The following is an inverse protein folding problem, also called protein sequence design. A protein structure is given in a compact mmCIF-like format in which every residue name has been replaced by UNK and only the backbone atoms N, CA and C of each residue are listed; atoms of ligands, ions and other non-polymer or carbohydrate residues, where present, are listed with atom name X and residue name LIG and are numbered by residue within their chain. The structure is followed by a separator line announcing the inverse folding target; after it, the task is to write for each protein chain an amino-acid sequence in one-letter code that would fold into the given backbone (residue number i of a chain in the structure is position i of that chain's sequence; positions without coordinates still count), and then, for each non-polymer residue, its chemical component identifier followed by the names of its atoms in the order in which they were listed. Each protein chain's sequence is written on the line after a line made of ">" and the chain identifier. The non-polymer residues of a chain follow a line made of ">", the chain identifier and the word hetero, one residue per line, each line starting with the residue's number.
data_IF_246933159460
#
_entry.id   IF_246933159460
#
_cell.length_a   1.000
_cell.length_b   1.000
_cell.length_c   1.000
_cell.angle_alpha   90.00
_cell.angle_beta   90.00
_cell.angle_gamma   90.00
#
_symmetry.space_group_name_H-M   'P 1'
#
loop_
_entity.id
_entity.type
_entity.pdbx_description
1 polymer ?
#
# COMPACT_ATOMS: atom_id res chain seq x y z
N UNK A 1 -35.47 -23.87 24.28
CA UNK A 1 -34.81 -23.98 23.92
C UNK A 1 -33.34 -23.47 24.80
N UNK A 2 -32.54 -24.18 25.29
CA UNK A 2 -31.48 -23.93 26.31
C UNK A 2 -30.77 -22.53 25.49
N UNK A 3 -30.12 -21.72 26.05
CA UNK A 3 -28.77 -20.46 25.74
C UNK A 3 -27.39 -21.74 25.99
N UNK A 4 -27.05 -22.19 25.87
CA UNK A 4 -26.20 -23.51 26.04
C UNK A 4 -25.76 -23.92 24.54
N UNK A 5 -26.60 -24.10 23.87
CA UNK A 5 -26.73 -24.56 22.19
C UNK A 5 -26.25 -23.37 21.73
N UNK A 6 -27.05 -22.06 21.92
CA UNK A 6 -26.88 -20.55 21.17
C UNK A 6 -25.29 -19.98 21.32
N UNK A 7 -24.97 -20.34 22.54
CA UNK A 7 -22.98 -20.14 22.90
C UNK A 7 -22.22 -21.04 22.38
N UNK A 8 -22.94 -22.17 22.26
CA UNK A 8 -21.95 -23.20 21.39
C UNK A 8 -22.04 -23.00 19.40
N UNK A 9 -22.83 -22.61 19.58
CA UNK A 9 -23.11 -22.48 17.34
C UNK A 9 -22.27 -20.68 17.76
N UNK A 10 -22.47 -19.85 18.51
CA UNK A 10 -21.30 -18.54 18.67
C UNK A 10 -20.36 -19.12 18.34
N UNK A 11 -19.22 -20.10 18.70
CA UNK A 11 -18.07 -20.62 19.53
C UNK A 11 -17.52 -21.31 18.04
N UNK A 12 -18.72 -21.71 17.55
CA UNK A 12 -18.66 -22.92 16.20
C UNK A 12 -18.23 -21.99 15.12
N UNK A 13 -19.35 -21.10 14.89
CA UNK A 13 -19.37 -19.79 14.31
C UNK A 13 -17.72 -18.78 14.06
N UNK A 14 -17.21 -18.15 15.15
CA UNK A 14 -15.89 -17.83 15.63
C UNK A 14 -14.71 -18.56 15.74
N UNK A 15 -14.89 -20.18 14.75
CA UNK A 15 -13.39 -20.65 15.24
C UNK A 15 -13.38 -20.94 13.14
N UNK A 16 -14.95 -20.68 12.46
CA UNK A 16 -14.60 -21.30 11.12
C UNK A 16 -14.75 -19.70 10.37
N UNK A 17 -14.50 -18.73 11.21
CA UNK A 17 -14.23 -17.39 10.30
C UNK A 17 -12.74 -16.95 10.89
N UNK A 18 -11.96 -17.78 10.47
CA UNK A 18 -10.26 -17.13 10.52
C UNK A 18 -10.22 -16.29 9.05
N UNK A 19 -10.07 -14.88 8.94
CA UNK A 19 -10.41 -14.41 8.29
C UNK A 19 -8.45 -14.25 8.06
N UNK A 20 -8.21 -14.83 6.88
CA UNK A 20 -6.71 -14.99 6.68
C UNK A 20 -6.43 -13.70 5.57
N UNK A 21 -5.63 -12.61 6.21
CA UNK A 21 -4.78 -11.72 4.94
C UNK A 21 -3.53 -12.83 4.47
N UNK A 22 -3.29 -12.34 3.72
CA UNK A 22 -2.36 -12.94 2.32
C UNK A 22 -1.03 -12.92 2.99
N UNK A 23 -0.48 -13.78 3.58
CA UNK A 23 0.81 -13.79 4.03
C UNK A 23 2.12 -13.37 3.16
N UNK A 24 1.61 -13.52 2.02
CA UNK A 24 2.70 -13.28 0.81
C UNK A 24 2.25 -11.92 0.89
N UNK A 25 1.61 -11.04 0.40
CA UNK A 25 1.24 -9.69 0.91
C UNK A 25 2.00 -9.18 2.14
N UNK A 26 1.88 -9.78 3.11
CA UNK A 26 2.20 -9.25 4.50
C UNK A 26 4.00 -8.97 4.74
N UNK A 27 4.47 -10.46 3.90
CA UNK A 27 5.97 -10.84 3.61
C UNK A 27 6.11 -9.30 2.50
N UNK A 28 5.86 -9.63 1.27
CA UNK A 28 6.31 -8.34 0.81
C UNK A 28 6.47 -6.85 1.13
N UNK A 29 4.96 -6.65 1.37
CA UNK A 29 4.99 -5.46 2.32
C UNK A 29 6.25 -5.05 3.67
N UNK A 30 6.98 -6.29 4.97
CA UNK A 30 7.82 -5.94 5.28
C UNK A 30 9.09 -6.12 4.58
N UNK A 31 8.82 -6.65 3.25
CA UNK A 31 10.37 -6.52 2.57
C UNK A 31 10.73 -5.11 1.65
N UNK A 32 9.78 -4.74 1.34
CA UNK A 32 10.00 -3.26 0.90
C UNK A 32 9.93 -2.20 1.59
N UNK A 33 9.48 -1.99 2.99
CA UNK A 33 9.64 -1.44 3.35
C UNK A 33 10.93 -1.20 4.82
N UNK A 34 11.53 -2.82 4.96
CA UNK A 34 12.55 -2.60 5.70
C UNK A 34 13.53 -1.46 5.63
N UNK A 35 14.01 -1.23 5.10
CA UNK A 35 14.92 -0.29 4.54
C UNK A 35 15.07 1.10 3.68
N UNK A 36 13.11 1.20 3.60
CA UNK A 36 12.65 2.72 2.92
C UNK A 36 12.38 3.55 3.53
N UNK A 37 13.12 4.98 3.70
CA UNK A 37 13.19 6.20 4.26
C UNK A 37 12.55 6.90 3.27
N UNK A 38 11.12 7.43 3.97
CA UNK A 38 10.32 8.05 3.31
C UNK A 38 10.19 9.16 3.15
N UNK A 39 11.37 10.06 3.49
CA UNK A 39 11.82 11.24 3.67
C UNK A 39 13.29 11.86 2.32
N UNK A 40 13.14 10.14 1.84
CA UNK A 40 14.54 10.75 0.35
C UNK A 40 14.01 10.42 -0.68
N UNK A 41 14.80 10.86 -1.67
CA UNK A 41 14.26 10.88 -2.93
C UNK A 41 14.57 9.69 -3.65
N UNK A 42 13.65 9.19 -4.31
CA UNK A 42 13.61 7.79 -4.92
C UNK A 42 14.31 7.80 -6.04
N UNK A 43 15.77 8.20 -6.07
CA UNK A 43 16.76 8.43 -6.80
C UNK A 43 17.82 7.53 -7.11
N UNK A 44 18.67 6.73 -7.76
CA UNK A 44 19.84 5.63 -7.89
C UNK A 44 20.98 6.75 -7.55
N UNK A 45 20.96 7.65 -8.44
CA UNK A 45 22.07 8.57 -8.04
C UNK A 45 21.39 9.81 -7.62
N UNK A 46 22.01 11.23 -6.39
CA UNK A 46 22.39 11.90 -6.00
C UNK A 46 21.44 13.01 -7.74
N UNK A 47 22.34 12.69 -8.66
CA UNK A 47 22.51 13.71 -9.91
C UNK A 47 20.93 13.43 -10.59
N UNK A 48 20.26 12.29 -10.34
CA UNK A 48 19.04 11.92 -11.75
C UNK A 48 17.94 13.02 -10.98
N UNK A 49 16.82 12.90 -11.56
CA UNK A 49 15.52 13.59 -11.35
C UNK A 49 14.58 12.98 -11.03
N UNK A 50 13.66 13.03 -10.67
CA UNK A 50 12.14 12.09 -10.35
C UNK A 50 11.33 12.93 -11.40
N UNK A 51 11.01 11.78 -11.97
CA UNK A 51 9.70 12.58 -12.96
C UNK A 51 8.40 12.23 -12.65
N UNK A 52 7.72 12.69 -12.60
CA UNK A 52 6.40 13.39 -11.88
C UNK A 52 5.27 13.27 -13.06
N UNK A 53 4.43 12.45 -13.04
CA UNK A 53 3.21 12.74 -14.11
C UNK A 53 1.79 12.88 -13.78
N UNK A 54 1.12 13.91 -13.63
CA UNK A 54 0.17 14.54 -13.03
C UNK A 54 -1.00 14.39 -14.08
N UNK A 55 -2.30 13.38 -13.78
CA UNK A 55 -3.38 13.83 -14.41
C UNK A 55 -5.00 15.18 -14.24
N UNK A 56 -5.05 15.76 -14.85
CA UNK A 56 -5.91 16.92 -14.47
C UNK A 56 -6.98 16.86 -15.17
N UNK A 57 -8.32 16.65 -14.49
CA UNK A 57 -9.54 17.19 -15.13
C UNK A 57 -9.55 18.70 -14.35
N UNK A 58 -10.58 19.52 -15.13
CA UNK A 58 -10.70 20.88 -14.80
C UNK A 58 -10.78 21.15 -13.40
N UNK A 59 -11.16 20.55 -12.80
CA UNK A 59 -11.66 20.91 -11.57
C UNK A 59 -10.67 20.23 -10.39
N UNK A 60 -9.70 19.28 -10.36
CA UNK A 60 -9.24 18.62 -10.02
C UNK A 60 -7.85 17.66 -10.24
N UNK A 61 -7.10 17.23 -9.73
CA UNK A 61 -5.97 16.54 -9.70
C UNK A 61 -6.58 15.04 -9.61
N UNK A 62 -6.51 14.27 -10.47
CA UNK A 62 -6.92 12.80 -10.77
C UNK A 62 -6.33 12.53 -10.20
N UNK A 63 -4.67 12.16 -10.60
CA UNK A 63 -3.71 11.44 -10.26
C UNK A 63 -2.45 11.68 -10.73
N UNK A 64 -1.23 11.24 -9.84
CA UNK A 64 0.04 11.36 -9.64
C UNK A 64 0.91 10.11 -9.66
N UNK A 65 1.56 9.72 -10.66
CA UNK A 65 2.22 8.96 -10.62
C UNK A 65 3.91 9.07 -10.93
N UNK A 66 4.54 8.52 -9.93
CA UNK A 66 5.82 8.31 -10.25
C UNK A 66 6.49 6.88 -10.04
N UNK A 67 8.10 6.85 -10.50
CA UNK A 67 8.71 5.92 -10.21
C UNK A 67 9.61 5.59 -9.32
N UNK A 68 9.85 4.98 -8.94
CA UNK A 68 10.69 4.56 -7.67
C UNK A 68 11.49 3.49 -7.71
N UNK A 69 12.71 3.17 -7.48
CA UNK A 69 13.57 2.40 -7.85
C UNK A 69 13.63 0.66 -6.78
N UNK A 70 13.15 1.96 -5.33
CA UNK A 70 13.36 0.77 -4.05
C UNK A 70 11.87 -0.07 -3.98
N UNK A 71 11.12 0.46 -4.51
CA UNK A 71 9.84 -0.53 -4.86
C UNK A 71 9.21 -1.61 -6.02
N UNK A 72 10.53 -2.32 -6.08
CA UNK A 72 10.68 -3.22 -7.04
C UNK A 72 10.64 -4.84 -6.81
N UNK A 73 9.68 -5.54 -6.75
CA UNK A 73 10.10 -7.11 -6.64
C UNK A 73 9.53 -8.02 -7.72
N UNK A 74 9.55 -9.08 -7.87
CA UNK A 74 9.78 -10.52 -8.69
C UNK A 74 8.48 -10.78 -8.33
N UNK A 75 7.52 -10.52 -8.75
CA UNK A 75 6.10 -11.30 -8.72
C UNK A 75 5.92 -12.91 -8.43
N UNK A 76 6.90 -13.53 -9.05
CA UNK A 76 6.68 -15.09 -9.10
C UNK A 76 7.33 -15.18 -7.04
N UNK A 77 8.25 -14.36 -6.75
CA UNK A 77 8.39 -14.68 -5.33
C UNK A 77 7.30 -14.30 -4.53
N UNK A 78 6.61 -13.80 -5.07
CA UNK A 78 5.34 -13.20 -3.83
C UNK A 78 3.68 -13.84 -4.49
N UNK A 79 3.65 -15.03 -4.64
CA UNK A 79 2.49 -15.45 -5.39
C UNK A 79 1.84 -14.88 -6.27
N UNK A 80 2.43 -14.05 -7.14
CA UNK A 80 2.21 -13.44 -8.80
C UNK A 80 1.58 -12.08 -7.89
N UNK A 81 1.61 -11.25 -7.01
CA UNK A 81 1.68 -9.72 -6.89
C UNK A 81 1.96 -8.75 -7.40
N UNK A 82 1.18 -8.25 -8.19
CA UNK A 82 1.87 -6.91 -9.18
C UNK A 82 1.51 -5.88 -8.93
N UNK A 83 0.52 -5.91 -8.01
CA UNK A 83 -0.07 -4.43 -6.98
C UNK A 83 0.47 -4.52 -5.26
N UNK A 84 0.76 -3.69 -4.58
CA UNK A 84 0.33 -3.40 -3.05
C UNK A 84 -0.10 -1.89 -2.90
N UNK A 85 -0.73 -2.00 -2.00
CA UNK A 85 -1.04 -0.63 -1.57
C UNK A 85 0.04 0.29 -0.44
N UNK A 86 0.09 1.22 -0.05
CA UNK A 86 0.41 2.22 1.07
C UNK A 86 -0.06 3.08 1.14
N UNK A 87 0.12 3.09 2.66
CA UNK A 87 -0.92 4.99 3.09
C UNK A 87 0.64 6.02 3.02
N UNK A 88 -0.12 6.89 2.57
CA UNK A 88 1.00 8.01 2.23
C UNK A 88 1.79 8.13 2.77
N UNK A 89 2.09 7.94 4.07
CA UNK A 89 3.36 7.98 5.10
C UNK A 89 4.66 7.52 4.91
N UNK A 90 4.16 6.32 4.30
CA UNK A 90 5.02 4.80 4.54
C UNK A 90 5.88 5.10 3.09
N UNK A 91 5.62 5.80 2.07
CA UNK A 91 6.30 5.82 0.52
C UNK A 91 6.20 7.58 0.33
N UNK A 92 7.77 7.66 -0.26
CA UNK A 92 8.26 8.88 -0.73
C UNK A 92 6.70 9.42 -1.69
N UNK A 93 6.16 10.11 -1.26
CA UNK A 93 4.88 11.39 -2.51
C UNK A 93 5.94 11.93 -2.76
N UNK A 94 6.01 12.59 -3.97
CA UNK A 94 6.23 13.94 -4.46
C UNK A 94 5.61 15.38 -3.84
N UNK A 95 6.44 15.91 -3.25
CA UNK A 95 5.83 17.05 -2.47
C UNK A 95 5.26 18.02 -3.60
N UNK A 96 4.09 17.55 -3.74
CA UNK A 96 2.74 18.27 -4.70
C UNK A 96 1.86 18.99 -3.33
N UNK A 97 2.34 20.16 -3.10
CA UNK A 97 0.81 20.91 -2.32
C UNK A 97 0.11 20.74 -3.54
N UNK A 98 -0.34 19.41 -3.64
CA UNK A 98 -1.86 19.35 -4.50
C UNK A 98 -2.51 20.64 -3.74
N UNK A 99 -2.76 21.60 -4.71
CA UNK A 99 -4.05 22.64 -4.20
C UNK A 99 -5.31 21.94 -3.58
N UNK A 100 -5.00 21.48 -2.15
CA UNK A 100 -6.42 21.92 -1.62
C UNK A 100 -6.98 23.26 -2.00
N UNK A 101 -7.74 23.20 -2.97
CA UNK A 101 -8.37 24.68 -2.84
C UNK A 101 -8.92 24.75 -1.86
N UNK A 102 -8.27 25.96 -1.31
CA UNK A 102 -9.15 27.01 -0.02
C UNK A 102 -9.82 27.29 -0.83
N UNK A 103 -10.96 27.17 -0.71
CA UNK A 103 -12.24 27.59 -0.82
C UNK A 103 -13.52 27.25 -0.25
#
# INVERSE_FOLDING_TARGET
>A
MRYHEFLFLIFFCCKNFFIHASPEESDLYLDLLKEYYPYERPVEHSRDNVTVYVGLILQQIVDVTWFDYRLRWDPSNYAGITEVRFRRNQIWTPGAFLFKNIF
#
